data_IF_122970453197
#
_entry.id   IF_122970453197
#
_cell.length_a   1.000
_cell.length_b   1.000
_cell.length_c   1.000
_cell.angle_alpha   90.00
_cell.angle_beta   90.00
_cell.angle_gamma   90.00
#
_symmetry.space_group_name_H-M   'P 1'
#
loop_
_entity.id
_entity.type
_entity.pdbx_description
1 polymer ?
#
# COMPACT_ATOMS: atom_id res chain seq x y z
N UNK A 1 17.53 13.42 7.63
CA UNK A 1 16.91 14.03 6.86
C UNK A 1 15.35 13.92 7.01
N UNK A 2 14.31 15.13 7.39
CA UNK A 2 13.21 15.01 7.46
C UNK A 2 12.41 13.94 6.82
N UNK A 3 11.39 13.24 7.20
CA UNK A 3 10.62 12.30 6.92
C UNK A 3 10.22 12.53 5.38
N UNK A 4 9.07 13.93 5.39
CA UNK A 4 9.18 14.09 4.00
C UNK A 4 10.24 14.21 2.95
N UNK A 5 11.14 14.57 2.62
CA UNK A 5 12.31 14.44 1.99
C UNK A 5 13.23 13.13 1.64
N UNK A 6 12.61 12.10 3.10
CA UNK A 6 13.61 11.14 2.62
C UNK A 6 12.05 10.37 2.05
N UNK A 7 10.87 10.23 2.18
CA UNK A 7 9.92 9.56 0.97
C UNK A 7 9.89 10.37 -0.21
N UNK A 8 9.91 11.56 -0.60
CA UNK A 8 10.71 12.12 -1.72
C UNK A 8 11.55 11.52 -2.56
N UNK A 9 13.09 11.54 -1.59
CA UNK A 9 13.97 10.91 -2.28
C UNK A 9 14.08 9.93 -2.70
N UNK A 10 13.50 8.76 -1.61
CA UNK A 10 12.84 7.38 -2.10
C UNK A 10 12.26 7.16 -3.41
N UNK A 11 11.35 7.90 -3.27
CA UNK A 11 10.49 7.80 -4.73
C UNK A 11 11.35 7.49 -6.07
N UNK A 12 12.27 8.66 -6.33
CA UNK A 12 13.22 7.89 -7.53
C UNK A 12 13.76 6.72 -7.32
N UNK A 13 14.34 6.27 -6.54
CA UNK A 13 15.11 4.88 -6.28
C UNK A 13 13.97 3.99 -6.25
N UNK A 14 12.60 4.02 -6.00
CA UNK A 14 11.53 3.45 -5.65
C UNK A 14 11.05 3.15 -7.82
N UNK A 15 10.40 3.84 -8.32
CA UNK A 15 10.67 3.73 -9.88
C UNK A 15 11.49 3.69 -10.60
N UNK A 16 12.42 3.83 -10.48
CA UNK A 16 13.97 3.06 -11.43
C UNK A 16 13.52 1.01 -11.22
N UNK A 17 13.35 1.00 -12.49
CA UNK A 17 13.12 -0.33 -13.34
C UNK A 17 11.53 -0.88 -13.12
N UNK A 18 10.31 0.19 -13.33
CA UNK A 18 8.95 0.64 -13.37
C UNK A 18 8.54 0.35 -14.43
N UNK A 19 7.72 -0.06 -14.87
CA UNK A 19 6.76 0.28 -15.94
C UNK A 19 6.46 1.88 -15.81
N UNK A 20 7.07 2.94 -16.65
CA UNK A 20 6.69 4.24 -16.35
C UNK A 20 5.78 4.67 -17.31
N UNK A 21 5.08 3.92 -18.59
CA UNK A 21 4.40 4.20 -19.44
C UNK A 21 2.66 3.48 -18.72
N UNK A 22 2.09 3.04 -17.20
CA UNK A 22 1.42 2.18 -16.73
C UNK A 22 0.40 3.75 -16.48
N UNK A 23 -1.03 3.44 -16.98
CA UNK A 23 -1.88 4.82 -16.42
C UNK A 23 -1.40 4.44 -14.82
N UNK A 24 -1.26 3.66 -13.75
CA UNK A 24 -0.97 3.70 -12.54
C UNK A 24 -0.21 4.58 -12.07
N UNK A 25 1.02 4.67 -12.94
CA UNK A 25 2.09 5.67 -12.88
C UNK A 25 1.75 7.02 -12.47
N UNK A 26 1.34 7.57 -13.74
CA UNK A 26 0.94 9.00 -13.70
C UNK A 26 -0.11 9.12 -12.77
N UNK A 27 -1.00 8.05 -12.11
CA UNK A 27 -1.90 8.37 -10.94
C UNK A 27 -0.69 9.05 -9.57
N UNK A 28 0.49 7.56 -9.18
CA UNK A 28 0.76 7.86 -8.22
C UNK A 28 2.03 8.99 -8.21
N UNK A 29 2.60 9.75 -9.46
CA UNK A 29 3.62 10.61 -10.15
C UNK A 29 2.93 11.72 -9.43
N UNK A 30 1.18 12.10 -9.67
CA UNK A 30 0.45 13.44 -9.56
C UNK A 30 -0.04 13.24 -7.97
N UNK A 31 -0.02 11.99 -6.94
CA UNK A 31 -0.09 11.90 -5.51
C UNK A 31 0.99 12.17 -4.64
N UNK A 32 1.98 12.34 -5.85
CA UNK A 32 3.65 12.54 -4.56
C UNK A 32 3.95 13.80 -5.37
N UNK A 33 3.17 14.71 -6.45
CA UNK A 33 3.54 15.80 -6.35
C UNK A 33 2.40 16.44 -5.63
N UNK A 34 1.21 15.78 -5.13
CA UNK A 34 0.49 16.82 -4.20
C UNK A 34 0.85 16.51 -2.91
N UNK A 35 1.39 15.33 -2.41
CA UNK A 35 2.00 15.43 -1.11
C UNK A 35 3.37 16.35 -1.28
N UNK A 36 4.33 16.18 -2.38
CA UNK A 36 5.34 17.39 -2.29
C UNK A 36 4.82 18.95 -1.40
N UNK A 37 3.78 19.41 -2.65
CA UNK A 37 3.04 20.81 -2.14
C UNK A 37 2.36 21.15 -0.96
N UNK A 38 1.67 19.81 -0.53
CA UNK A 38 0.62 19.90 0.86
C UNK A 38 1.36 19.35 1.85
N UNK A 39 2.66 18.55 1.83
CA UNK A 39 3.65 17.76 2.77
C UNK A 39 3.01 17.13 3.94
N UNK A 40 3.13 16.65 5.25
CA UNK A 40 2.10 16.34 6.10
C UNK A 40 1.59 17.67 7.13
N UNK A 41 0.29 16.88 7.46
CA UNK A 41 -0.75 18.15 8.15
C UNK A 41 -0.04 18.53 9.44
N UNK A 42 -0.47 19.73 9.72
CA UNK A 42 -0.06 19.97 11.40
C UNK A 42 -1.37 20.74 12.14
N UNK A 43 -0.80 21.07 13.28
CA UNK A 43 -2.29 21.39 14.50
C UNK A 43 -2.83 22.60 13.99
N UNK A 44 -2.25 23.36 12.75
CA UNK A 44 -2.75 24.57 11.97
C UNK A 44 -4.06 24.58 11.52
N UNK A 45 -4.01 22.69 10.81
CA UNK A 45 -5.42 22.65 10.04
C UNK A 45 -6.45 22.00 10.68
N UNK A 46 -7.70 22.47 10.89
CA UNK A 46 -8.95 22.16 12.15
C UNK A 46 -8.63 20.82 11.93
N UNK A 47 -8.78 20.04 10.87
CA UNK A 47 -9.09 18.00 11.31
C UNK A 47 -8.01 17.64 11.73
N UNK A 48 -6.62 18.55 12.36
CA UNK A 48 -5.62 17.97 13.06
C UNK A 48 -5.11 18.58 14.51
N UNK A 49 -6.12 19.49 14.49
CA UNK A 49 -6.21 20.55 15.45
C UNK A 49 -5.65 19.96 17.01
N UNK A 50 -6.38 19.03 17.02
CA UNK A 50 -6.08 17.95 18.09
C UNK A 50 -5.25 16.34 17.83
N UNK A 51 -4.90 16.32 16.25
CA UNK A 51 -3.35 14.95 16.66
C UNK A 51 -1.99 15.54 16.00
N UNK A 52 -1.81 15.64 16.91
CA UNK A 52 -0.26 15.83 16.53
C UNK A 52 0.68 14.61 15.96
N UNK A 53 0.91 14.90 15.16
CA UNK A 53 2.35 14.61 14.33
C UNK A 53 3.60 14.48 14.43
N UNK A 54 4.24 15.24 15.55
CA UNK A 54 4.98 15.40 15.83
C UNK A 54 6.13 14.51 16.31
N UNK A 55 5.27 13.30 17.35
CA UNK A 55 6.26 12.12 17.13
C UNK A 55 6.17 11.08 16.47
N UNK A 56 5.30 11.08 14.97
CA UNK A 56 5.63 10.33 14.33
C UNK A 56 6.85 10.76 13.05
N UNK A 57 6.44 11.93 13.10
CA UNK A 57 7.51 13.10 12.20
C UNK A 57 9.26 12.92 12.60
N UNK A 58 9.80 12.82 14.20
CA UNK A 58 10.66 12.96 14.40
C UNK A 58 11.47 11.40 14.28
N UNK A 59 10.94 10.49 14.00
CA UNK A 59 11.30 8.96 13.95
C UNK A 59 12.32 8.66 12.63
N UNK A 60 13.14 8.07 12.52
CA UNK A 60 14.19 7.74 11.79
C UNK A 60 13.63 6.39 11.13
N UNK A 61 12.90 6.31 10.21
CA UNK A 61 12.16 5.05 9.40
C UNK A 61 13.04 4.50 8.88
N UNK A 62 13.34 3.38 8.71
CA UNK A 62 13.86 2.61 7.11
C UNK A 62 12.30 2.61 6.50
N UNK A 63 12.89 2.82 5.18
CA UNK A 63 11.50 2.75 4.11
C UNK A 63 11.73 1.56 3.11
N UNK A 64 12.98 0.96 2.80
CA UNK A 64 13.27 -0.54 2.56
C UNK A 64 13.62 -1.37 3.40
N UNK A 65 13.31 -2.23 4.08
CA UNK A 65 13.70 -3.16 5.48
C UNK A 65 14.69 -3.99 4.37
N UNK A 66 15.74 -4.10 4.87
CA UNK A 66 16.81 -4.96 3.76
C UNK A 66 17.06 -6.62 4.36
N UNK A 67 15.82 -6.88 4.94
CA UNK A 67 15.81 -8.54 5.26
C UNK A 67 14.03 -8.69 5.69
N UNK A 68 13.60 -9.70 4.98
CA UNK A 68 12.64 -10.30 4.96
C UNK A 68 12.64 -11.01 6.57
N UNK A 69 11.71 -10.86 7.46
CA UNK A 69 10.92 -11.35 8.55
C UNK A 69 10.25 -12.56 8.13
N UNK A 70 11.05 -14.21 8.60
CA UNK A 70 10.47 -15.35 8.65
C UNK A 70 9.54 -14.86 9.42
N UNK A 71 7.90 -14.87 8.88
CA UNK A 71 6.32 -15.39 9.19
C UNK A 71 5.80 -16.60 8.95
N UNK A 72 5.73 -17.36 10.52
CA UNK A 72 5.15 -18.26 10.35
C UNK A 72 3.50 -18.82 10.82
N UNK A 73 3.11 -19.86 9.96
CA UNK A 73 1.28 -19.84 10.29
C UNK A 73 1.30 -19.32 11.82
N UNK A 74 1.99 -20.03 12.53
CA UNK A 74 2.52 -19.79 14.44
C UNK A 74 2.15 -18.61 14.83
N UNK A 75 2.23 -17.80 14.31
CA UNK A 75 2.69 -16.10 13.90
C UNK A 75 1.76 -15.25 14.16
N UNK A 76 1.23 -15.52 12.89
CA UNK A 76 -0.81 -14.85 12.22
C UNK A 76 -1.95 -15.92 12.58
N UNK A 77 -2.01 -17.16 13.04
CA UNK A 77 -2.60 -18.44 13.84
C UNK A 77 -3.88 -17.18 15.13
N UNK A 78 -3.03 -16.56 15.77
CA UNK A 78 -4.05 -15.78 16.61
C UNK A 78 -4.67 -14.33 16.27
N UNK A 79 -4.46 -13.88 15.16
CA UNK A 79 -5.38 -12.78 14.20
C UNK A 79 -6.55 -13.05 13.71
N UNK A 80 -6.32 -14.22 13.60
CA UNK A 80 -7.65 -15.23 12.64
C UNK A 80 -8.62 -15.16 13.78
N UNK A 81 -9.58 -14.93 13.03
CA UNK A 81 -11.07 -15.00 13.62
C UNK A 81 -11.59 -16.05 13.86
N UNK A 82 -12.07 -17.06 15.00
CA UNK A 82 -11.74 -18.09 15.09
C UNK A 82 -13.35 -18.68 14.46
N UNK A 83 -14.00 -19.58 14.71
CA UNK A 83 -15.33 -20.20 13.96
C UNK A 83 -15.96 -19.29 12.98
N UNK A 84 -15.25 -18.62 12.12
CA UNK A 84 -15.67 -18.30 11.19
C UNK A 84 -15.10 -18.92 9.39
N UNK A 85 -15.84 -19.18 8.82
CA UNK A 85 -15.67 -20.03 7.24
C UNK A 85 -15.46 -19.21 6.67
N UNK A 86 -13.84 -18.51 6.56
CA UNK A 86 -13.87 -17.27 5.09
C UNK A 86 -12.33 -17.82 4.93
N UNK A 87 -12.35 -16.99 3.78
CA UNK A 87 -10.82 -16.54 3.18
C UNK A 87 -10.38 -15.68 3.52
N UNK A 88 -8.76 -16.34 3.79
CA UNK A 88 -7.59 -15.45 4.36
C UNK A 88 -6.96 -14.60 3.79
N UNK A 89 -6.39 -13.07 3.77
CA UNK A 89 -5.70 -12.51 3.17
C UNK A 89 -4.76 -11.56 3.89
N UNK A 90 -3.25 -12.47 3.83
CA UNK A 90 -2.43 -12.03 4.60
C UNK A 90 -1.15 -11.19 4.00
N UNK A 91 -1.28 -10.02 4.33
CA UNK A 91 0.18 -9.11 3.87
C UNK A 91 1.30 -9.11 4.66
N UNK A 92 2.13 -9.23 5.17
CA UNK A 92 3.39 -8.84 5.68
C UNK A 92 4.08 -7.99 4.94
N UNK A 93 4.49 -6.43 6.30
CA UNK A 93 4.86 -5.06 5.68
C UNK A 93 4.26 -4.84 4.42
N UNK A 94 3.12 -4.92 3.91
CA UNK A 94 2.35 -4.80 2.70
C UNK A 94 2.40 -5.36 1.34
N UNK A 95 3.28 -6.46 1.33
CA UNK A 95 3.92 -7.75 0.53
C UNK A 95 2.40 -8.71 1.12
N UNK A 96 1.91 -9.24 0.06
CA UNK A 96 0.99 -10.45 -0.22
C UNK A 96 1.81 -11.55 -0.25
N UNK A 97 1.50 -12.38 1.36
CA UNK A 97 2.04 -13.64 1.31
C UNK A 97 1.13 -15.08 1.20
N UNK A 98 1.38 -15.41 -0.09
CA UNK A 98 0.44 -16.40 -0.78
C UNK A 98 0.40 -17.81 0.47
N UNK A 99 1.83 -17.84 1.22
CA UNK A 99 1.75 -19.28 1.77
C UNK A 99 0.88 -18.87 3.00
N UNK A 100 0.41 -18.42 3.79
CA UNK A 100 0.08 -17.65 4.80
C UNK A 100 -1.21 -17.42 4.54
N UNK A 101 -1.95 -17.41 3.51
CA UNK A 101 -3.18 -17.10 2.79
C UNK A 101 -4.08 -18.50 1.73
N UNK A 102 -5.26 -18.17 2.29
CA UNK A 102 -5.85 -18.88 2.28
C UNK A 102 -7.06 -18.74 1.28
N UNK A 103 -7.05 -18.74 -0.24
CA UNK A 103 -7.86 -18.02 -1.10
C UNK A 103 -8.78 -19.35 -1.70
N UNK A 104 -9.76 -19.10 -2.51
CA UNK A 104 -10.49 -19.88 -3.80
C UNK A 104 -10.52 -19.37 -5.10
N UNK A 105 -10.52 -20.47 -5.90
CA UNK A 105 -11.27 -20.15 -7.47
C UNK A 105 -12.29 -20.47 -7.58
N UNK A 106 -13.03 -21.01 -6.96
CA UNK A 106 -14.85 -21.32 -7.18
C UNK A 106 -15.73 -20.19 -7.20
N UNK A 107 -16.15 -19.46 -6.46
CA UNK A 107 -17.09 -18.23 -6.41
C UNK A 107 -16.76 -16.64 -7.13
N UNK A 108 -15.36 -16.88 -6.39
CA UNK A 108 -14.94 -15.37 -6.22
C UNK A 108 -13.03 -15.83 -7.00
N UNK A 109 -12.61 -15.06 -7.84
CA UNK A 109 -11.15 -14.85 -8.08
C UNK A 109 -10.47 -13.75 -7.42
N UNK A 110 -10.13 -14.40 -6.99
CA UNK A 110 -8.75 -13.72 -6.12
C UNK A 110 -7.60 -13.57 -6.61
N UNK A 111 -7.00 -12.25 -6.95
CA UNK A 111 -5.46 -11.83 -7.56
C UNK A 111 -4.89 -11.17 -6.89
N UNK A 112 -3.69 -10.67 -7.54
CA UNK A 112 -2.44 -9.50 -7.33
C UNK A 112 -3.10 -8.64 -8.02
N UNK A 113 -3.03 -7.43 -7.37
CA UNK A 113 -3.25 -5.97 -8.01
C UNK A 113 -2.42 -5.76 -9.39
N UNK A 114 -0.87 -6.11 -9.76
CA UNK A 114 -0.47 -6.32 -10.51
C UNK A 114 -0.67 -7.08 -12.08
N UNK A 115 -1.71 -8.12 -11.41
CA UNK A 115 -2.21 -8.98 -12.36
C UNK A 115 -3.99 -8.24 -12.64
N UNK A 116 -4.41 -7.70 -11.59
CA UNK A 116 -5.08 -6.93 -12.11
C UNK A 116 -5.16 -5.97 -13.67
N UNK A 117 -4.06 -4.94 -12.83
CA UNK A 117 -3.85 -3.69 -13.51
C UNK A 117 -3.56 -4.38 -15.14
N UNK A 118 -2.60 -5.29 -15.21
CA UNK A 118 -2.10 -6.14 -16.81
C UNK A 118 -3.16 -6.73 -17.24
N UNK A 119 -3.91 -7.76 -16.77
CA UNK A 119 -4.54 -7.97 -17.56
C UNK A 119 -5.72 -7.88 -18.45
N UNK A 120 -5.72 -7.96 -19.62
CA UNK A 120 -6.88 -7.03 -20.37
C UNK A 120 -8.77 -7.49 -20.00
N UNK A 121 -8.57 -8.83 -19.19
CA UNK A 121 -10.07 -9.17 -18.86
C UNK A 121 -10.59 -8.57 -17.41
N UNK A 122 -10.06 -7.71 -16.82
CA UNK A 122 -9.99 -6.59 -16.03
C UNK A 122 -10.18 -5.44 -16.06
N UNK A 123 -9.86 -4.64 -17.32
CA UNK A 123 -9.51 -3.49 -17.55
C UNK A 123 -11.04 -2.62 -17.45
N UNK A 124 -11.81 -2.98 -17.89
CA UNK A 124 -13.10 -2.23 -17.91
C UNK A 124 -13.06 -1.91 -16.36
N UNK A 125 -13.40 -3.09 -15.62
CA UNK A 125 -13.64 -3.00 -13.86
C UNK A 125 -12.77 -1.94 -13.29
N UNK A 126 -10.83 -2.09 -13.99
CA UNK A 126 -10.17 -1.16 -13.37
C UNK A 126 -10.41 0.24 -14.39
N UNK A 127 -10.86 0.37 -15.60
CA UNK A 127 -11.10 1.88 -15.72
C UNK A 127 -12.29 2.54 -14.53
N UNK A 128 -13.37 1.84 -14.53
CA UNK A 128 -14.86 1.99 -14.24
C UNK A 128 -14.51 2.62 -12.70
N UNK A 129 -13.76 1.77 -11.92
CA UNK A 129 -13.62 1.97 -10.19
C UNK A 129 -12.31 2.38 -9.48
N UNK A 130 -11.05 2.01 -9.97
CA UNK A 130 -9.88 2.34 -9.68
C UNK A 130 -9.62 3.92 -9.46
N UNK A 131 -9.23 4.29 -8.40
CA UNK A 131 -9.02 5.61 -8.20
C UNK A 131 -10.22 6.79 -8.34
N UNK A 132 -11.24 6.54 -8.19
CA UNK A 132 -12.87 7.32 -8.86
C UNK A 132 -13.57 7.65 -7.16
N UNK A 133 -13.23 7.06 -6.16
CA UNK A 133 -14.37 7.24 -5.11
C UNK A 133 -13.80 7.80 -3.99
N UNK A 134 -12.74 7.87 -3.35
CA UNK A 134 -11.71 8.72 -2.90
C UNK A 134 -11.48 10.13 -3.30
N UNK A 135 -11.92 11.55 -2.47
CA UNK A 135 -11.67 12.49 -2.94
C UNK A 135 -10.91 13.36 -1.50
#
# INVERSE_FOLDING_TARGET
MELKEKLLSSYVAFENGRDINSDVHEIRTKALQDFEALGFPSKKLEAWKYTSLNSILKEDYSLFPEHEIAIELADVKKYFIHDIDSYKIVFIDGKYSSFLSETTHDVIDVCLMSAALSKPKYKTIIDNYFNKIAK
#
